data_IF_906152372144
#
_entry.id   IF_906152372144
#
_cell.length_a   1.000
_cell.length_b   1.000
_cell.length_c   1.000
_cell.angle_alpha   90.00
_cell.angle_beta   90.00
_cell.angle_gamma   90.00
#
_symmetry.space_group_name_H-M   'P 1'
#
loop_
_entity.id
_entity.type
_entity.pdbx_description
1 polymer ?
#
# COMPACT_ATOMS: atom_id res chain seq x y z
N UNK A 1 -33.85 -7.81 10.35
CA UNK A 1 -32.60 -8.52 10.05
C UNK A 1 -31.88 -8.00 11.53
N UNK A 2 -31.20 -8.88 11.81
CA UNK A 2 -30.25 -8.67 13.08
C UNK A 2 -28.95 -8.11 11.98
N UNK A 3 -28.40 -7.18 13.14
CA UNK A 3 -27.32 -6.46 12.40
C UNK A 3 -25.95 -7.22 13.20
N UNK A 4 -25.79 -7.94 11.83
CA UNK A 4 -24.10 -8.68 12.05
C UNK A 4 -22.92 -8.10 12.17
N UNK A 5 -22.68 -7.65 14.22
CA UNK A 5 -21.63 -6.68 14.09
C UNK A 5 -20.25 -7.40 13.40
N UNK A 6 -19.30 -6.76 13.03
CA UNK A 6 -18.17 -7.30 12.73
C UNK A 6 -16.88 -7.06 14.44
N UNK A 7 -16.51 -8.28 14.19
CA UNK A 7 -15.65 -8.72 15.39
C UNK A 7 -14.29 -7.55 15.27
N UNK A 8 -13.97 -7.26 16.57
CA UNK A 8 -12.31 -6.70 15.99
C UNK A 8 -11.50 -7.41 15.33
N UNK A 9 -10.26 -6.62 14.95
CA UNK A 9 -9.49 -7.58 14.44
C UNK A 9 -8.73 -8.42 15.61
N UNK A 10 -8.67 -7.70 16.40
CA UNK A 10 -7.48 -8.81 17.31
C UNK A 10 -8.63 -9.12 18.20
N UNK A 11 -9.89 -9.62 17.86
CA UNK A 11 -10.86 -10.75 18.56
C UNK A 11 -10.24 -12.71 18.36
N UNK A 12 -11.30 -13.14 19.44
CA UNK A 12 -10.50 -14.53 19.07
C UNK A 12 -11.36 -15.01 17.94
N UNK A 13 -10.47 -15.76 17.58
CA UNK A 13 -10.91 -16.86 16.15
C UNK A 13 -12.59 -17.42 16.23
N UNK A 14 -12.67 -17.71 17.24
CA UNK A 14 -13.98 -17.99 17.73
C UNK A 14 -15.43 -17.33 17.03
N UNK A 15 -14.82 -15.70 17.43
CA UNK A 15 -15.73 -14.89 16.86
C UNK A 15 -16.17 -14.67 15.80
N UNK A 16 -14.43 -14.59 15.44
CA UNK A 16 -14.36 -14.82 13.58
C UNK A 16 -15.39 -15.91 12.50
N UNK A 17 -15.38 -17.13 13.43
CA UNK A 17 -16.00 -18.13 12.83
C UNK A 17 -17.88 -17.81 13.04
N UNK A 18 -18.10 -17.81 14.13
CA UNK A 18 -19.37 -16.94 14.37
C UNK A 18 -19.86 -15.89 13.28
N UNK A 19 -18.98 -15.25 13.18
CA UNK A 19 -18.76 -14.09 12.13
C UNK A 19 -19.34 -14.63 10.38
N UNK A 20 -18.69 -15.61 10.55
CA UNK A 20 -18.62 -15.79 9.25
C UNK A 20 -19.89 -17.13 8.81
N UNK A 21 -20.39 -17.62 10.23
CA UNK A 21 -22.19 -18.20 9.70
C UNK A 21 -22.87 -17.44 9.32
N UNK A 22 -22.55 -16.55 10.35
CA UNK A 22 -23.78 -14.75 10.12
C UNK A 22 -23.67 -14.44 8.98
N UNK A 23 -22.53 -14.48 7.75
CA UNK A 23 -22.33 -13.95 6.88
C UNK A 23 -22.94 -15.08 6.01
N UNK A 24 -22.55 -16.13 5.83
CA UNK A 24 -22.86 -16.96 4.82
C UNK A 24 -24.26 -16.88 5.03
N UNK A 25 -25.09 -16.75 6.27
CA UNK A 25 -26.45 -17.28 6.25
C UNK A 25 -27.27 -16.28 5.33
N UNK A 26 -26.59 -15.04 5.47
CA UNK A 26 -27.12 -13.69 4.69
C UNK A 26 -26.70 -14.16 3.11
N UNK A 27 -25.78 -14.72 2.90
CA UNK A 27 -25.30 -14.94 1.14
C UNK A 27 -23.97 -14.24 1.05
N UNK A 28 -23.43 -13.74 2.20
CA UNK A 28 -22.26 -12.79 1.93
C UNK A 28 -21.29 -13.92 1.52
N UNK A 29 -20.41 -13.67 0.51
CA UNK A 29 -19.19 -14.74 0.67
C UNK A 29 -18.12 -14.40 1.30
N UNK A 30 -18.10 -13.57 1.63
CA UNK A 30 -16.63 -13.29 3.28
C UNK A 30 -17.02 -14.22 3.87
N UNK A 31 -18.07 -14.67 4.26
CA UNK A 31 -18.48 -15.91 5.06
C UNK A 31 -17.18 -16.83 4.84
N UNK A 32 -17.15 -17.44 3.63
CA UNK A 32 -16.71 -18.76 3.31
C UNK A 32 -15.11 -17.72 3.19
N UNK A 33 -14.64 -17.27 2.56
CA UNK A 33 -13.35 -16.25 2.58
C UNK A 33 -12.90 -16.32 4.03
N UNK A 34 -13.24 -16.02 5.28
CA UNK A 34 -13.15 -16.12 6.67
C UNK A 34 -12.76 -17.31 7.14
N UNK A 35 -13.16 -18.71 6.62
CA UNK A 35 -12.86 -19.96 6.63
C UNK A 35 -11.93 -20.39 5.92
N UNK A 36 -11.90 -19.89 4.58
CA UNK A 36 -10.55 -20.58 4.22
C UNK A 36 -9.38 -19.77 4.16
N UNK A 37 -9.30 -18.69 4.41
CA UNK A 37 -8.24 -17.61 5.03
C UNK A 37 -7.58 -18.31 6.19
N UNK A 38 -8.80 -18.64 7.27
CA UNK A 38 -8.44 -19.68 8.51
C UNK A 38 -7.64 -20.91 8.28
N UNK A 39 -8.24 -21.86 7.32
CA UNK A 39 -7.72 -23.13 6.66
C UNK A 39 -6.18 -22.84 5.98
N UNK A 40 -5.65 -21.58 5.16
CA UNK A 40 -4.35 -21.39 5.18
C UNK A 40 -3.78 -21.10 6.01
N UNK A 41 -4.08 -20.21 7.02
CA UNK A 41 -3.56 -19.56 8.23
C UNK A 41 -2.85 -21.62 9.61
N UNK A 42 -3.65 -21.71 9.33
CA UNK A 42 -3.30 -23.22 9.95
C UNK A 42 -2.88 -24.48 9.27
N UNK A 43 -1.77 -23.71 7.88
CA UNK A 43 -1.11 -24.27 7.21
C UNK A 43 -1.76 -25.11 5.78
N UNK A 44 -2.87 -24.65 5.51
CA UNK A 44 -3.33 -25.68 4.40
C UNK A 44 -2.87 -24.89 2.88
N UNK A 45 -3.05 -25.20 1.84
CA UNK A 45 -2.58 -24.52 0.14
C UNK A 45 -4.20 -23.41 0.21
N UNK A 46 -3.12 -22.35 -0.50
CA UNK A 46 -4.01 -21.27 -1.13
C UNK A 46 -4.86 -21.74 -1.99
N UNK A 47 -4.71 -22.74 -2.95
CA UNK A 47 -5.32 -23.14 -4.19
C UNK A 47 -7.12 -22.71 -4.03
N UNK A 48 -7.31 -23.34 -2.52
CA UNK A 48 -8.97 -23.28 -2.24
C UNK A 48 -9.31 -21.59 -2.36
N UNK A 49 -8.79 -21.09 -1.46
CA UNK A 49 -9.26 -19.51 -1.25
C UNK A 49 -8.81 -18.75 -2.75
N UNK A 50 -7.92 -18.83 -3.28
CA UNK A 50 -7.77 -18.04 -4.45
C UNK A 50 -8.55 -18.25 -5.95
N UNK A 51 -8.88 -19.78 -5.89
CA UNK A 51 -10.22 -20.17 -6.71
C UNK A 51 -11.34 -19.77 -6.45
N UNK A 52 -12.03 -19.41 -5.29
CA UNK A 52 -12.97 -19.13 -4.40
C UNK A 52 -12.91 -17.88 -4.85
N UNK A 53 -11.65 -17.00 -4.29
CA UNK A 53 -11.58 -15.60 -4.83
C UNK A 53 -12.00 -15.51 -6.30
N UNK A 54 -11.57 -15.83 -6.82
CA UNK A 54 -12.02 -15.50 -8.66
C UNK A 54 -13.20 -16.27 -9.23
N UNK A 55 -14.34 -17.13 -8.41
CA UNK A 55 -15.31 -17.33 -8.75
C UNK A 55 -16.36 -16.33 -8.01
N UNK A 56 -15.66 -15.44 -6.96
CA UNK A 56 -16.13 -14.40 -6.23
C UNK A 56 -15.76 -13.12 -6.31
N UNK A 57 -15.27 -12.93 -7.31
CA UNK A 57 -14.50 -11.60 -7.76
C UNK A 57 -15.31 -9.96 -7.81
N UNK A 58 -16.26 -10.26 -8.34
CA UNK A 58 -17.05 -8.88 -8.08
C UNK A 58 -17.68 -8.78 -7.32
N UNK A 59 -18.26 -9.67 -6.38
CA UNK A 59 -18.34 -9.34 -4.92
C UNK A 59 -17.51 -8.91 -3.92
N UNK A 60 -16.66 -9.31 -4.11
CA UNK A 60 -15.35 -9.28 -3.14
C UNK A 60 -14.45 -8.20 -3.85
N UNK A 61 -14.40 -7.75 -4.75
CA UNK A 61 -13.17 -6.50 -5.17
C UNK A 61 -13.89 -5.52 -5.83
N UNK A 62 -15.63 -5.76 -6.04
CA UNK A 62 -16.28 -4.75 -6.43
C UNK A 62 -15.54 -4.48 -8.08
N UNK A 63 -15.63 -2.96 -8.49
CA UNK A 63 -14.37 -2.60 -9.67
C UNK A 63 -13.21 -2.41 -9.54
N UNK A 64 -12.58 -3.68 -8.55
CA UNK A 64 -11.22 -4.14 -8.89
C UNK A 64 -10.86 -5.52 -9.22
N UNK A 65 -11.96 -5.95 -9.32
CA UNK A 65 -12.04 -7.21 -9.86
C UNK A 65 -11.64 -7.42 -11.38
N UNK A 66 -11.41 -6.34 -12.18
CA UNK A 66 -10.67 -6.37 -13.41
C UNK A 66 -9.38 -6.15 -13.45
N UNK A 67 -8.63 -5.56 -11.94
CA UNK A 67 -7.06 -5.83 -11.92
C UNK A 67 -6.77 -6.81 -11.10
N UNK A 68 -7.24 -7.39 -11.22
CA UNK A 68 -6.72 -8.45 -9.68
C UNK A 68 -5.55 -9.16 -10.10
N UNK A 69 -4.93 -9.13 -11.16
CA UNK A 69 -3.30 -9.49 -11.42
C UNK A 69 -2.85 -8.34 -11.37
N UNK A 70 -2.90 -7.29 -10.74
CA UNK A 70 -2.05 -5.98 -10.64
C UNK A 70 -2.03 -6.05 -8.63
N UNK A 71 -3.06 -7.18 -8.08
CA UNK A 71 -3.21 -6.62 -6.59
C UNK A 71 -2.77 -8.24 -5.45
N UNK A 72 -2.04 -7.99 -5.03
CA UNK A 72 -1.50 -8.81 -4.20
C UNK A 72 -2.33 -8.49 -2.80
N UNK A 73 -2.90 -9.15 -1.64
CA UNK A 73 -3.71 -8.98 -0.43
C UNK A 73 -2.76 -10.32 0.52
N UNK A 74 -2.53 -9.79 1.98
CA UNK A 74 -2.32 -9.67 3.12
C UNK A 74 -3.89 -10.52 3.84
N UNK A 75 -3.94 -11.25 3.80
CA UNK A 75 -5.14 -11.21 4.45
C UNK A 75 -5.15 -11.58 6.23
N UNK A 76 -5.94 -10.94 6.88
CA UNK A 76 -6.85 -11.78 8.69
C UNK A 76 -7.83 -11.82 8.37
N UNK A 77 -8.34 -12.95 8.47
CA UNK A 77 -10.24 -13.23 8.02
C UNK A 77 -10.06 -13.07 6.81
N UNK A 78 -11.41 -12.16 6.86
CA UNK A 78 -11.65 -11.49 5.31
C UNK A 78 -11.14 -10.30 5.44
N UNK A 79 -10.45 -9.50 6.18
CA UNK A 79 -10.09 -7.80 5.92
C UNK A 79 -8.44 -7.92 5.54
N UNK A 80 -8.36 -6.98 4.64
CA UNK A 80 -7.06 -6.64 3.94
C UNK A 80 -6.04 -5.83 5.44
N UNK A 81 -4.95 -7.02 5.40
CA UNK A 81 -4.09 -6.71 6.52
C UNK A 81 -3.02 -5.59 5.86
N UNK A 82 -2.95 -6.22 4.21
CA UNK A 82 -1.90 -5.15 3.26
C UNK A 82 -2.64 -5.06 2.19
N UNK A 83 -2.98 -4.20 1.36
CA UNK A 83 -3.15 -4.56 0.13
C UNK A 83 -2.03 -3.71 -1.03
N UNK A 84 -1.37 -4.74 -1.40
CA UNK A 84 -0.01 -4.10 -1.99
C UNK A 84 -0.79 -3.76 -3.55
N UNK A 85 -0.76 -2.93 -4.43
CA UNK A 85 -1.30 -2.62 -5.76
C UNK A 85 0.22 -2.54 -6.61
N UNK A 86 0.12 -3.53 -7.38
CA UNK A 86 1.65 -3.16 -8.46
C UNK A 86 1.15 -2.45 -9.84
N UNK A 87 2.12 -1.79 -10.15
CA UNK A 87 1.83 -1.24 -11.31
C UNK A 87 2.78 -0.66 -12.21
N UNK A 88 2.64 -1.36 -13.22
CA UNK A 88 4.18 -1.11 -14.54
C UNK A 88 3.34 -0.15 -15.22
N UNK A 89 4.26 0.11 -16.53
CA UNK A 89 4.58 1.60 -17.10
C UNK A 89 3.73 1.54 -18.27
N UNK A 90 2.94 0.09 -18.38
CA UNK A 90 1.52 0.23 -19.27
C UNK A 90 0.67 0.31 -18.82
N UNK A 91 0.35 0.90 -16.95
CA UNK A 91 -0.97 0.44 -16.73
C UNK A 91 -1.54 2.15 -16.76
N UNK A 92 -2.82 1.92 -16.11
CA UNK A 92 -2.92 3.47 -15.64
C UNK A 92 -3.32 3.10 -14.54
N UNK A 93 -2.14 4.40 -13.90
CA UNK A 93 -1.88 4.07 -12.71
C UNK A 93 -2.99 4.72 -11.61
N UNK A 94 -3.34 6.02 -12.24
CA UNK A 94 -4.85 6.70 -11.67
C UNK A 94 -5.96 5.50 -11.72
N UNK A 95 -6.14 5.10 -12.70
CA UNK A 95 -7.18 4.53 -12.87
C UNK A 95 -7.45 3.18 -11.97
N UNK A 96 -6.43 2.48 -11.71
CA UNK A 96 -6.31 1.50 -11.02
C UNK A 96 -6.37 1.71 -9.49
N UNK A 97 -5.34 3.11 -9.36
CA UNK A 97 -5.62 3.57 -8.04
C UNK A 97 -7.62 4.11 -7.59
N UNK A 98 -7.81 4.29 -8.85
CA UNK A 98 -9.29 4.78 -8.09
C UNK A 98 -10.29 3.42 -8.42
N UNK A 99 -9.97 2.61 -9.12
CA UNK A 99 -10.51 1.68 -8.81
C UNK A 99 -10.60 0.77 -7.64
N UNK A 100 -8.87 0.55 -6.99
CA UNK A 100 -8.84 0.11 -5.49
C UNK A 100 -9.63 0.71 -4.84
N UNK A 101 -9.40 2.05 -4.77
CA UNK A 101 -10.07 3.07 -3.45
C UNK A 101 -11.83 3.05 -3.61
N UNK A 102 -12.21 2.59 -4.66
CA UNK A 102 -13.57 2.72 -5.05
C UNK A 102 -14.21 0.70 -4.42
N UNK A 103 -13.28 -0.07 -4.32
CA UNK A 103 -13.13 -1.28 -3.88
C UNK A 103 -14.52 -1.57 -2.83
N UNK A 104 -14.59 -2.46 -2.47
CA UNK A 104 -15.68 -2.66 -0.78
C UNK A 104 -13.92 -3.05 0.26
N UNK A 105 -13.01 -3.57 -0.27
CA UNK A 105 -11.63 -4.14 0.41
C UNK A 105 -11.21 -2.34 0.89
N UNK A 106 -10.97 -1.68 0.41
CA UNK A 106 -10.52 -0.56 0.63
C UNK A 106 -11.02 0.15 2.21
N UNK A 107 -12.34 0.07 2.45
CA UNK A 107 -13.02 0.68 3.99
C UNK A 107 -12.27 -0.13 4.98
N UNK A 108 -11.64 -1.48 4.59
CA UNK A 108 -10.89 -2.04 5.91
C UNK A 108 -9.45 -2.14 6.10
N UNK A 109 -9.10 -1.74 4.90
CA UNK A 109 -7.73 -1.63 4.63
C UNK A 109 -6.99 -1.18 5.65
N UNK A 110 -5.75 -1.65 6.41
CA UNK A 110 -4.91 -1.16 7.05
C UNK A 110 -3.85 -0.58 6.62
N UNK A 111 -3.27 -1.28 5.13
CA UNK A 111 -2.34 -0.57 4.97
C UNK A 111 -1.97 -0.64 3.69
N UNK A 112 -1.56 0.46 2.48
CA UNK A 112 -1.51 0.02 1.11
C UNK A 112 -0.29 0.66 0.83
N UNK A 113 0.26 -0.81 0.45
CA UNK A 113 1.20 -0.82 -0.82
C UNK A 113 1.28 -0.19 -2.31
N UNK A 114 2.22 0.70 -2.65
CA UNK A 114 2.30 1.18 -4.05
C UNK A 114 3.76 0.68 -4.77
N UNK A 115 3.77 -0.17 -5.32
CA UNK A 115 4.55 -1.02 -5.89
C UNK A 115 4.77 -0.77 -7.36
N UNK A 116 5.78 0.93 -7.69
CA UNK A 116 6.56 0.59 -9.62
C UNK A 116 7.03 -0.56 -9.67
N UNK A 117 6.52 -1.37 -10.84
CA UNK A 117 7.34 -2.70 -11.28
C UNK A 117 7.53 -1.94 -12.82
N UNK A 118 9.39 -1.75 -12.84
CA UNK A 118 10.22 -1.49 -13.25
C UNK A 118 10.82 -2.55 -14.67
N UNK A 119 9.90 -3.39 -14.87
CA UNK A 119 10.13 -4.97 -15.75
C UNK A 119 10.47 -3.91 -17.23
N UNK A 120 11.99 -4.42 -17.43
CA UNK A 120 12.94 -4.48 -18.67
C UNK A 120 12.68 -2.81 -18.96
N UNK A 121 13.31 -2.13 -17.82
CA UNK A 121 13.81 -0.76 -18.20
C UNK A 121 12.74 -0.10 -18.86
N UNK A 122 11.60 0.02 -18.61
CA UNK A 122 10.88 1.12 -18.76
C UNK A 122 10.18 1.93 -17.60
N UNK A 123 9.76 2.77 -17.78
CA UNK A 123 9.58 4.28 -16.79
C UNK A 123 8.26 4.16 -16.35
N UNK A 124 7.91 4.22 -14.82
CA UNK A 124 6.45 3.76 -14.32
C UNK A 124 6.50 5.24 -13.80
N UNK A 125 4.80 5.77 -14.12
CA UNK A 125 4.07 6.89 -13.60
C UNK A 125 3.79 6.78 -12.60
N UNK A 126 3.86 6.76 -11.13
CA UNK A 126 2.89 6.92 -10.15
C UNK A 126 2.19 8.22 -9.72
N UNK A 127 3.12 9.58 -9.87
CA UNK A 127 2.52 10.81 -9.76
C UNK A 127 0.56 11.00 -9.74
N UNK A 128 0.38 10.20 -10.98
CA UNK A 128 -1.25 10.16 -11.21
C UNK A 128 -2.09 9.46 -9.93
N UNK A 129 -1.30 8.13 -9.41
CA UNK A 129 -2.08 7.18 -8.75
C UNK A 129 -2.25 7.99 -7.31
N UNK A 130 -0.90 8.66 -7.40
CA UNK A 130 -0.77 9.14 -5.83
C UNK A 130 -1.47 10.33 -5.50
N UNK A 131 -1.60 11.08 -6.25
CA UNK A 131 -2.71 12.21 -6.36
C UNK A 131 -4.54 11.69 -6.03
N UNK A 132 -4.57 10.82 -6.26
CA UNK A 132 -6.03 10.33 -5.63
C UNK A 132 -5.90 9.72 -3.98
N UNK A 133 -4.73 9.59 -3.51
CA UNK A 133 -4.80 9.43 -2.28
C UNK A 133 -5.46 10.46 -0.92
N UNK A 134 -5.28 11.62 -1.46
CA UNK A 134 -5.86 12.96 -0.48
C UNK A 134 -6.88 12.60 -0.47
N UNK A 135 -8.24 12.43 -1.21
CA UNK A 135 -9.27 12.54 -1.63
C UNK A 135 -10.09 11.03 -0.97
N UNK A 136 -9.42 9.78 -1.29
CA UNK A 136 -9.89 8.67 -1.43
C UNK A 136 -9.18 7.46 -0.41
N UNK A 137 -8.14 8.05 0.36
CA UNK A 137 -7.49 7.31 1.44
C UNK A 137 -8.50 6.80 2.83
N UNK A 138 -9.26 5.26 2.69
CA UNK A 138 -9.93 5.27 3.92
C UNK A 138 -9.23 5.38 5.43
N UNK A 139 -9.99 6.19 6.39
CA UNK A 139 -9.36 6.34 7.88
C UNK A 139 -8.87 5.16 8.77
N UNK A 140 -9.23 3.41 7.82
CA UNK A 140 -8.66 2.56 8.83
C UNK A 140 -7.25 2.62 7.79
N UNK A 141 -6.72 2.70 6.78
CA UNK A 141 -5.46 2.81 6.39
C UNK A 141 -4.31 3.95 6.65
N UNK A 142 -3.59 3.56 7.88
CA UNK A 142 -2.45 4.57 8.59
C UNK A 142 -1.38 4.08 8.00
N UNK A 143 -1.11 3.63 7.51
CA UNK A 143 0.01 2.93 6.60
C UNK A 143 0.35 3.31 5.06
N UNK A 144 1.28 4.10 4.42
CA UNK A 144 1.61 4.07 3.28
C UNK A 144 2.44 3.25 3.02
N UNK A 145 3.36 2.14 1.82
CA UNK A 145 4.28 2.41 1.21
C UNK A 145 4.63 2.57 -0.07
N UNK A 146 5.26 3.03 -0.54
CA UNK A 146 5.76 3.49 -1.76
C UNK A 146 7.05 2.78 -2.49
N UNK A 147 6.90 2.09 -3.21
CA UNK A 147 7.89 1.02 -3.39
C UNK A 147 8.67 1.28 -4.78
N UNK A 148 9.69 1.72 -5.31
CA UNK A 148 10.32 1.29 -6.63
C UNK A 148 10.69 -0.06 -6.42
N UNK A 149 10.84 -0.97 -7.14
CA UNK A 149 10.92 -2.48 -6.89
C UNK A 149 12.20 -2.97 -6.93
N UNK A 150 13.19 -1.87 -7.40
CA UNK A 150 14.59 -1.75 -7.76
C UNK A 150 15.40 -1.99 -6.35
N UNK A 151 14.96 -0.87 -5.76
CA UNK A 151 15.11 -0.31 -4.45
C UNK A 151 15.30 -1.75 -3.30
N UNK A 152 14.15 -2.08 -3.36
CA UNK A 152 13.71 -3.25 -2.65
C UNK A 152 13.90 -4.45 -2.68
N UNK A 153 14.79 -4.48 -4.47
CA UNK A 153 15.57 -6.07 -4.24
C UNK A 153 16.73 -5.91 -3.70
N UNK A 154 17.20 -4.90 -4.09
CA UNK A 154 18.80 -4.62 -3.64
C UNK A 154 19.45 -5.12 -2.12
N UNK A 155 20.28 -5.70 -1.84
CA UNK A 155 20.71 -6.11 -0.66
C UNK A 155 21.69 -5.33 -0.11
N UNK A 156 22.62 -4.49 -0.78
CA UNK A 156 23.65 -3.72 -0.56
C UNK A 156 23.15 -2.66 -1.05
N UNK A 157 23.95 -1.29 0.19
CA UNK A 157 23.69 -0.23 -0.44
C UNK A 157 24.81 0.10 -0.90
N UNK A 158 24.46 0.76 -2.07
CA UNK A 158 25.09 1.19 -3.24
C UNK A 158 26.04 2.15 -2.97
N UNK A 159 27.31 2.04 -3.29
CA UNK A 159 28.24 3.37 -3.10
C UNK A 159 27.80 4.73 -3.62
N UNK A 160 28.06 5.84 -3.28
CA UNK A 160 27.99 7.03 -3.77
C UNK A 160 27.99 7.18 -5.00
N UNK A 161 28.99 6.22 -5.47
CA UNK A 161 29.82 6.09 -6.49
C UNK A 161 28.65 4.91 -8.31
N UNK A 162 27.73 4.21 -7.34
CA UNK A 162 26.79 3.59 -7.87
C UNK A 162 25.96 4.42 -8.53
N UNK A 163 25.88 4.53 -10.38
CA UNK A 163 25.04 5.06 -11.40
C UNK A 163 23.44 3.85 -11.39
N UNK A 164 22.59 4.69 -10.58
CA UNK A 164 21.77 3.61 -10.49
C UNK A 164 20.87 3.31 -12.18
N UNK A 165 21.17 3.97 -12.78
CA UNK A 165 20.96 4.32 -14.26
C UNK A 165 19.91 4.98 -14.27
N UNK A 166 18.90 4.95 -15.70
CA UNK A 166 17.77 6.12 -15.74
C UNK A 166 16.65 5.43 -14.65
N UNK A 167 16.63 7.01 -14.08
CA UNK A 167 14.90 7.33 -13.25
C UNK A 167 14.16 6.50 -13.76
N UNK A 168 13.62 5.36 -13.23
CA UNK A 168 12.50 4.42 -14.39
C UNK A 168 11.08 4.37 -13.19
N UNK A 169 10.58 5.06 -12.17
CA UNK A 169 9.90 5.29 -11.07
C UNK A 169 9.51 7.29 -10.65
N UNK A 170 8.48 7.62 -11.43
CA UNK A 170 8.21 8.82 -11.24
C UNK A 170 6.96 9.23 -9.89
N UNK A 171 7.71 9.42 -8.63
CA UNK A 171 6.44 9.34 -7.86
C UNK A 171 5.59 10.58 -7.87
N UNK A 172 6.47 11.57 -8.79
CA UNK A 172 5.23 12.60 -8.92
C UNK A 172 5.58 13.77 -7.56
N UNK A 173 4.81 14.82 -7.57
CA UNK A 173 4.87 15.81 -6.35
C UNK A 173 3.80 14.64 -4.54
N UNK A 174 5.08 14.71 -3.96
CA UNK A 174 4.44 14.04 -2.53
C UNK A 174 4.27 14.94 -1.22
N UNK A 175 3.50 15.97 -2.07
CA UNK A 175 3.15 17.66 -0.81
C UNK A 175 1.61 16.85 -0.64
N UNK A 176 1.01 16.46 -1.55
CA UNK A 176 -0.80 16.07 -1.04
C UNK A 176 -0.57 14.71 0.31
N UNK A 177 0.21 13.93 0.17
CA UNK A 177 0.23 13.22 1.86
C UNK A 177 0.48 13.48 2.59
N UNK A 178 1.12 14.57 2.81
CA UNK A 178 1.49 14.74 4.34
C UNK A 178 0.26 15.24 4.63
N UNK A 179 -0.69 15.93 4.40
CA UNK A 179 -2.18 16.68 4.73
C UNK A 179 -3.36 15.07 4.86
N UNK A 180 -2.87 13.91 4.38
CA UNK A 180 -3.78 12.99 5.37
C UNK A 180 -3.63 12.78 6.44
N UNK A 181 -4.98 12.97 7.11
CA UNK A 181 -4.94 13.46 8.62
C UNK A 181 -4.69 12.21 9.39
N UNK A 182 -4.73 10.70 9.20
CA UNK A 182 -4.94 9.74 9.58
C UNK A 182 -3.71 8.77 9.08
N UNK A 183 -3.13 9.33 8.53
CA UNK A 183 -1.76 8.74 7.82
C UNK A 183 -0.44 8.91 9.22
N UNK A 184 -0.13 7.75 9.55
CA UNK A 184 0.80 7.80 10.97
C UNK A 184 1.82 7.05 10.26
N UNK A 185 2.11 6.23 9.23
CA UNK A 185 3.22 5.47 8.83
C UNK A 185 3.23 5.98 7.38
N UNK A 186 4.42 6.52 7.06
CA UNK A 186 4.85 6.61 5.66
C UNK A 186 6.09 6.11 5.60
N UNK A 187 6.60 4.93 4.98
CA UNK A 187 7.78 4.28 4.11
C UNK A 187 8.05 4.44 2.63
N UNK A 188 9.03 5.21 2.01
CA UNK A 188 9.26 5.07 0.64
C UNK A 188 10.82 4.14 0.38
N UNK A 189 10.63 3.19 -0.69
CA UNK A 189 11.57 2.59 -1.08
C UNK A 189 12.02 3.10 -2.49
N UNK A 190 13.08 3.91 -2.76
CA UNK A 190 13.60 4.40 -3.75
C UNK A 190 14.84 4.03 -4.46
N UNK A 191 15.18 4.37 -5.62
CA UNK A 191 16.55 3.43 -5.99
C UNK A 191 17.20 4.71 -5.81
N UNK A 192 16.77 6.18 -6.61
CA UNK A 192 17.68 7.21 -5.97
C UNK A 192 16.63 8.62 -5.81
N UNK A 193 17.08 8.90 -4.13
CA UNK A 193 16.53 10.11 -3.96
C UNK A 193 16.60 11.38 -4.35
N UNK A 194 17.30 11.66 -5.42
CA UNK A 194 17.30 13.11 -6.42
C UNK A 194 15.71 13.40 -6.73
N UNK A 195 15.27 11.99 -6.94
CA UNK A 195 13.86 11.98 -7.66
C UNK A 195 12.81 11.93 -6.98
N UNK A 196 12.39 12.59 -5.76
CA UNK A 196 11.96 12.46 -4.81
C UNK A 196 11.47 13.68 -4.18
N UNK A 197 10.28 14.39 -5.21
CA UNK A 197 9.66 15.55 -4.84
C UNK A 197 8.55 15.19 -3.59
N UNK A 198 9.42 15.80 -2.33
CA UNK A 198 8.71 15.59 -1.56
C UNK A 198 7.92 17.13 -0.72
N UNK A 199 8.42 17.96 -1.53
CA UNK A 199 7.73 19.16 -1.13
C UNK A 199 7.54 19.83 0.26
N UNK A 200 6.78 20.63 0.79
CA UNK A 200 6.88 21.09 2.27
C UNK A 200 6.21 20.11 2.67
N UNK A 201 6.76 19.58 4.20
CA UNK A 201 6.89 18.55 4.76
C UNK A 201 5.89 18.44 6.18
N UNK A 202 4.42 18.75 6.36
CA UNK A 202 3.64 19.72 7.50
C UNK A 202 2.60 17.82 7.81
N UNK A 203 3.15 17.10 8.31
CA UNK A 203 2.56 16.05 8.82
C UNK A 203 2.63 15.57 10.52
N UNK A 204 1.30 16.72 11.03
CA UNK A 204 0.97 16.18 12.25
C UNK A 204 0.94 14.52 13.13
N UNK A 205 0.28 13.99 12.18
CA UNK A 205 -0.09 12.96 12.57
C UNK A 205 1.02 11.73 12.19
N UNK A 206 2.07 12.35 11.48
CA UNK A 206 2.79 11.25 11.21
C UNK A 206 3.97 10.60 12.55
N UNK A 207 4.25 9.21 12.57
CA UNK A 207 4.56 8.75 13.80
C UNK A 207 5.86 7.65 13.35
N UNK A 208 5.95 7.10 12.26
CA UNK A 208 6.70 6.86 11.19
C UNK A 208 7.24 6.93 10.34
N UNK A 209 8.44 7.24 9.91
CA UNK A 209 8.77 7.25 8.80
C UNK A 209 10.04 7.18 8.67
N UNK A 210 10.54 6.62 7.15
CA UNK A 210 11.32 5.90 6.67
C UNK A 210 11.60 6.20 5.14
N UNK A 211 13.19 6.58 5.15
CA UNK A 211 13.31 7.19 3.68
C UNK A 211 14.49 6.40 3.40
N UNK A 212 14.35 4.91 1.95
CA UNK A 212 15.45 4.30 1.75
C UNK A 212 15.97 4.21 0.69
N UNK A 213 16.92 4.87 0.07
CA UNK A 213 17.04 4.92 -0.99
C UNK A 213 18.64 4.10 -1.52
N UNK A 214 18.77 3.60 -2.61
CA UNK A 214 20.11 3.06 -3.26
C UNK A 214 20.99 3.91 -3.43
N UNK A 215 20.55 5.09 -3.57
CA UNK A 215 21.48 6.52 -3.93
C UNK A 215 20.76 7.43 -3.17
N UNK A 216 21.54 7.93 -2.15
CA UNK A 216 21.61 9.09 -1.70
C UNK A 216 22.16 10.13 -2.02
N UNK A 217 21.19 10.90 -2.61
CA UNK A 217 20.99 12.24 -3.00
C UNK A 217 22.25 13.33 -2.09
N UNK A 218 23.44 13.17 -1.89
CA UNK A 218 24.27 14.26 -1.57
C UNK A 218 25.81 14.45 -2.60
N UNK A 219 25.59 15.69 -2.91
CA UNK A 219 26.95 16.20 -3.60
C UNK A 219 27.70 16.40 -2.63
N UNK A 220 29.13 15.89 -3.53
CA UNK A 220 30.42 16.32 -2.53
C UNK A 220 30.26 17.69 -1.62
N UNK A 221 29.67 18.23 -2.36
CA UNK A 221 29.84 20.24 -1.65
C UNK A 221 28.53 20.87 -1.62
N UNK A 222 27.36 19.94 -0.79
CA UNK A 222 26.18 21.06 -0.44
C UNK A 222 25.11 20.36 -0.15
N UNK A 223 23.89 21.04 1.10
CA UNK A 223 22.66 20.12 1.16
C UNK A 223 21.63 20.08 -0.33
N UNK A 224 21.48 19.00 -0.53
CA UNK A 224 20.02 18.55 -1.02
C UNK A 224 19.02 19.19 -1.17
N UNK A 225 17.91 19.66 -1.98
CA UNK A 225 16.74 20.21 -1.99
C UNK A 225 16.02 19.06 -0.83
N UNK A 226 16.24 17.61 -0.77
CA UNK A 226 15.83 16.76 -0.21
C UNK A 226 16.02 16.80 1.43
N UNK A 227 17.65 17.06 1.73
CA UNK A 227 18.24 17.16 2.67
C UNK A 227 17.51 18.70 3.91
N UNK A 228 17.61 19.34 2.55
CA UNK A 228 16.63 20.65 3.35
C UNK A 228 15.50 20.55 3.60
N UNK A 229 14.30 19.84 2.86
CA UNK A 229 13.02 19.73 2.99
C UNK A 229 13.29 18.77 4.11
N UNK A 230 14.32 17.84 3.95
CA UNK A 230 13.85 16.86 5.69
C UNK A 230 14.04 17.76 6.71
N UNK A 231 15.37 18.43 6.53
CA UNK A 231 15.62 19.55 8.25
C UNK A 231 14.64 20.74 8.40
N UNK A 232 13.53 21.16 7.49
CA UNK A 232 12.71 21.96 7.36
C UNK A 232 11.25 21.32 8.09
N UNK A 233 11.22 20.11 8.36
CA UNK A 233 9.74 19.32 7.98
C UNK A 233 9.18 19.69 9.25
N UNK A 234 7.97 19.56 9.50
CA UNK A 234 7.15 19.90 10.37
C UNK A 234 6.59 18.60 11.45
N UNK A 235 6.88 17.38 12.24
CA UNK A 235 6.51 16.16 12.97
C UNK A 235 6.34 16.33 14.45
N UNK A 236 4.98 16.41 14.47
CA UNK A 236 5.32 17.12 16.05
C UNK A 236 4.70 15.44 16.74
N UNK A 237 4.60 14.66 16.28
CA UNK A 237 4.52 13.21 16.86
C UNK A 237 5.40 12.13 16.25
N UNK A 238 6.53 12.72 15.68
CA UNK A 238 7.16 11.53 15.11
C UNK A 238 8.04 10.86 16.23
N UNK A 239 7.96 9.40 16.11
CA UNK A 239 8.38 8.17 17.35
C UNK A 239 10.00 7.73 16.47
N UNK A 240 10.08 7.29 15.02
CA UNK A 240 10.76 6.84 14.44
C UNK A 240 11.29 7.09 12.80
N UNK A 241 12.37 8.12 12.66
CA UNK A 241 13.05 8.48 11.25
C UNK A 241 14.08 7.34 11.08
#
# INVERSE_FOLDING_TARGET
>A
MAEITTPSLDDAKDNWLVYADALQSAGDPRGELIILNQAVADGSSAADRDAYLDRNADAIFGGLAQHRGAVEIDWKYCVPRCLTLDVGAKDNAAALMKALLGSPLAAAMQTLRVVAKTSLGDRVELGPALSQLKQGLPRSCAELELVDERAKRSRIMSSSDYDPGRNLVDFGKLGALWAIPHLRRLHLWVADTEQVDVGTIDAPELRDFSLLGLRWAEPYNGPTTLGEALGAASWPKLQRL
#
